data_IF_888889204677
#
_entry.id   IF_888889204677
#
_cell.length_a   1.000
_cell.length_b   1.000
_cell.length_c   1.000
_cell.angle_alpha   90.00
_cell.angle_beta   90.00
_cell.angle_gamma   90.00
#
_symmetry.space_group_name_H-M   'P 1'
#
loop_
_entity.id
_entity.type
_entity.pdbx_description
1 polymer ?
#
# COMPACT_ATOMS: atom_id res chain seq x y z
N UNK A 1 1.86 -17.34 -22.28
CA UNK A 1 0.91 -16.98 -21.73
C UNK A 1 0.31 -17.27 -20.50
N UNK A 2 0.28 -16.21 -19.86
CA UNK A 2 0.42 -15.99 -18.50
C UNK A 2 -0.58 -16.12 -17.62
N UNK A 3 -0.49 -17.51 -16.78
CA UNK A 3 -1.98 -17.86 -15.75
C UNK A 3 -2.14 -16.56 -15.16
N UNK A 4 -0.86 -16.32 -14.30
CA UNK A 4 -1.20 -15.35 -13.12
C UNK A 4 -2.08 -14.05 -14.23
N UNK A 5 -2.03 -13.36 -15.40
CA UNK A 5 -3.18 -12.64 -15.56
C UNK A 5 -4.32 -13.23 -15.68
N UNK A 6 -4.66 -14.64 -16.09
CA UNK A 6 -5.91 -15.11 -16.29
C UNK A 6 -6.89 -15.29 -14.61
N UNK A 7 -5.83 -15.42 -13.35
CA UNK A 7 -6.00 -15.24 -12.14
C UNK A 7 -6.54 -14.08 -11.38
N UNK A 8 -5.60 -13.08 -11.98
CA UNK A 8 -5.24 -11.44 -11.56
C UNK A 8 -6.77 -10.85 -12.00
N UNK A 9 -7.59 -11.05 -13.32
CA UNK A 9 -8.51 -10.41 -14.37
C UNK A 9 -9.52 -11.25 -13.70
N UNK A 10 -9.72 -11.91 -13.19
CA UNK A 10 -11.35 -12.91 -12.54
C UNK A 10 -11.72 -12.34 -11.20
N UNK A 11 -13.12 -12.08 -11.57
CA UNK A 11 -13.84 -11.26 -10.29
C UNK A 11 -14.13 -12.72 -9.79
N UNK A 12 -13.57 -13.42 -8.72
CA UNK A 12 -14.11 -14.33 -7.85
C UNK A 12 -15.20 -14.35 -6.58
N UNK A 13 -16.08 -15.05 -6.79
CA UNK A 13 -17.53 -14.76 -5.89
C UNK A 13 -17.19 -15.59 -4.46
N UNK A 14 -17.41 -14.71 -3.72
CA UNK A 14 -17.26 -15.14 -2.16
C UNK A 14 -16.98 -17.13 -1.76
N UNK A 15 -17.65 -17.48 -2.68
CA UNK A 15 -17.37 -19.63 -2.28
C UNK A 15 -15.96 -20.15 -2.63
N UNK A 16 -15.61 -19.30 -3.83
CA UNK A 16 -14.10 -19.48 -4.26
C UNK A 16 -12.88 -18.60 -3.82
N UNK A 17 -13.40 -17.82 -3.11
CA UNK A 17 -12.10 -16.89 -1.87
C UNK A 17 -11.50 -18.38 -0.78
N UNK A 18 -12.31 -18.99 -0.38
CA UNK A 18 -11.71 -19.76 0.30
C UNK A 18 -11.00 -21.05 0.21
N UNK A 19 -11.43 -21.17 -1.41
CA UNK A 19 -10.56 -22.38 -2.53
C UNK A 19 -9.21 -21.48 -3.00
N UNK A 20 -9.75 -20.18 -3.21
CA UNK A 20 -8.52 -19.42 -3.77
C UNK A 20 -7.31 -18.65 -3.15
N UNK A 21 -7.35 -18.77 -1.41
CA UNK A 21 -6.71 -18.41 -0.57
C UNK A 21 -5.52 -19.63 -0.24
N UNK A 22 -5.95 -20.64 0.12
CA UNK A 22 -5.62 -22.37 -0.38
C UNK A 22 -4.82 -22.53 -1.77
N UNK A 23 -4.99 -21.80 -2.69
CA UNK A 23 -4.81 -21.90 -3.83
C UNK A 23 -3.50 -20.55 -4.05
N UNK A 24 -3.44 -19.69 -3.66
CA UNK A 24 -2.86 -18.58 -3.80
C UNK A 24 -1.90 -18.60 -2.95
N UNK A 25 -1.55 -19.10 -2.07
CA UNK A 25 0.13 -19.63 -0.85
C UNK A 25 0.66 -20.79 -2.13
N UNK A 26 -0.74 -22.03 -2.80
CA UNK A 26 0.04 -22.66 -3.53
C UNK A 26 0.38 -22.19 -5.21
N UNK A 27 -0.03 -21.38 -5.41
CA UNK A 27 0.32 -20.51 -6.72
C UNK A 27 1.88 -19.77 -6.37
N UNK A 28 1.59 -18.97 -5.06
CA UNK A 28 3.04 -18.48 -4.85
C UNK A 28 4.11 -19.74 -4.94
N UNK A 29 3.91 -20.76 -4.08
CA UNK A 29 5.12 -21.66 -3.88
C UNK A 29 5.06 -22.56 -5.49
N UNK A 30 4.52 -22.08 -6.32
CA UNK A 30 4.69 -23.09 -7.44
C UNK A 30 4.86 -22.45 -8.51
N UNK A 31 4.90 -21.39 -8.30
CA UNK A 31 5.92 -20.47 -9.49
C UNK A 31 6.45 -19.56 -8.99
N UNK A 32 6.52 -18.97 -7.90
CA UNK A 32 7.65 -18.55 -7.11
C UNK A 32 8.28 -19.60 -6.31
N UNK A 33 10.01 -19.46 -5.99
CA UNK A 33 10.38 -20.39 -4.99
C UNK A 33 10.86 -19.40 -3.89
N UNK A 34 9.55 -18.67 -3.32
CA UNK A 34 9.55 -17.45 -2.31
C UNK A 34 8.95 -18.02 -1.33
N UNK A 35 9.84 -18.43 -0.31
CA UNK A 35 9.86 -18.43 1.41
C UNK A 35 9.03 -17.99 2.30
N UNK A 36 8.26 -17.89 3.12
CA UNK A 36 7.38 -16.92 3.63
C UNK A 36 8.25 -15.57 3.94
N UNK A 37 9.53 -16.16 4.34
CA UNK A 37 10.49 -15.08 4.57
C UNK A 37 10.24 -13.95 3.41
N UNK A 38 10.57 -14.50 1.95
CA UNK A 38 10.54 -13.63 0.51
C UNK A 38 9.48 -12.82 0.78
N UNK A 39 7.97 -13.19 0.80
CA UNK A 39 6.81 -12.80 1.19
C UNK A 39 6.64 -11.56 2.20
N UNK A 40 7.14 -11.77 2.93
CA UNK A 40 7.24 -10.85 4.43
C UNK A 40 8.24 -9.59 4.09
N UNK A 41 9.19 -10.03 3.37
CA UNK A 41 10.12 -8.64 3.31
C UNK A 41 8.78 -8.07 1.85
N UNK A 42 8.84 -8.82 0.87
CA UNK A 42 7.71 -7.83 -0.06
C UNK A 42 6.46 -7.45 0.19
N UNK A 43 5.82 -8.15 1.27
CA UNK A 43 4.99 -6.77 1.78
C UNK A 43 5.38 -5.90 2.99
N UNK A 44 6.70 -5.92 3.47
CA UNK A 44 7.07 -5.00 4.63
C UNK A 44 7.90 -3.55 3.19
N UNK A 45 8.73 -4.27 2.02
CA UNK A 45 8.86 -2.88 1.09
C UNK A 45 7.55 -2.32 0.67
N UNK A 46 7.05 -3.04 -0.01
CA UNK A 46 5.43 -2.75 -0.30
C UNK A 46 4.67 -1.53 0.27
N UNK A 47 4.78 -1.79 1.50
CA UNK A 47 4.18 -0.50 2.39
C UNK A 47 5.09 0.26 2.70
N UNK A 48 6.43 0.47 2.68
CA UNK A 48 7.15 0.91 3.02
C UNK A 48 7.43 1.96 1.52
N UNK A 49 7.67 1.48 0.23
CA UNK A 49 7.09 2.17 -0.63
C UNK A 49 5.85 3.00 -0.81
N UNK A 50 5.09 2.64 -0.63
CA UNK A 50 3.68 3.17 -0.30
C UNK A 50 3.69 4.27 0.38
N UNK A 51 4.15 4.42 1.94
CA UNK A 51 4.33 5.56 2.30
C UNK A 51 5.08 6.42 2.02
N UNK A 52 6.27 6.26 1.23
CA UNK A 52 7.02 6.91 0.57
C UNK A 52 6.43 7.82 -0.61
N UNK A 53 6.00 7.11 -1.22
CA UNK A 53 4.97 7.29 -2.37
C UNK A 53 4.23 8.38 -2.35
N UNK A 54 3.22 8.37 -1.11
CA UNK A 54 1.80 9.39 -0.77
C UNK A 54 3.08 10.49 -0.01
N UNK A 55 4.25 10.33 0.28
CA UNK A 55 4.88 11.33 1.34
C UNK A 55 5.06 12.43 0.03
N UNK A 56 5.94 11.72 -0.97
CA UNK A 56 6.28 12.57 -2.32
C UNK A 56 5.05 13.00 -2.72
N UNK A 57 3.78 12.38 -3.10
CA UNK A 57 2.47 12.84 -3.72
C UNK A 57 2.00 14.24 -2.82
N UNK A 58 2.27 14.19 -1.42
CA UNK A 58 1.59 15.29 -0.57
C UNK A 58 2.65 16.33 -0.22
N UNK A 59 3.93 16.06 -0.26
CA UNK A 59 5.15 17.36 -0.63
C UNK A 59 5.01 17.96 -1.69
N UNK A 60 5.12 19.55 -1.43
CA UNK A 60 5.34 20.81 -2.14
C UNK A 60 6.28 20.27 -3.65
N UNK A 61 6.15 20.83 -4.65
CA UNK A 61 7.11 20.79 -6.07
C UNK A 61 8.35 20.91 -5.89
N UNK A 62 8.80 22.16 -4.83
CA UNK A 62 10.10 22.32 -4.46
C UNK A 62 10.82 21.00 -3.82
N UNK A 63 10.03 19.98 -3.11
CA UNK A 63 10.98 19.30 -1.99
C UNK A 63 10.08 18.06 -2.94
N UNK A 64 9.42 17.75 -4.06
CA UNK A 64 9.29 16.57 -4.66
C UNK A 64 10.50 15.76 -5.13
N UNK A 65 11.43 16.83 -5.91
CA UNK A 65 12.78 16.02 -6.19
C UNK A 65 13.72 15.98 -5.50
N UNK A 66 14.11 15.75 -4.04
CA UNK A 66 14.85 15.54 -3.31
C UNK A 66 14.92 14.27 -2.37
N UNK A 67 13.22 14.11 -2.55
CA UNK A 67 12.77 13.09 -1.81
C UNK A 67 12.59 11.94 -3.29
N UNK A 68 12.64 12.37 -4.04
CA UNK A 68 12.00 10.99 -5.24
C UNK A 68 13.77 10.53 -5.32
N UNK A 69 15.07 10.91 -5.07
CA UNK A 69 16.34 11.04 -5.36
C UNK A 69 16.67 9.79 -4.42
N UNK A 70 16.40 9.45 -3.52
CA UNK A 70 16.69 8.35 -2.46
C UNK A 70 16.28 6.80 -2.80
N UNK A 71 15.29 6.87 -3.36
CA UNK A 71 14.03 5.71 -3.54
C UNK A 71 14.55 4.61 -4.56
N UNK A 72 14.69 3.38 -4.33
CA UNK A 72 14.90 2.50 -5.07
C UNK A 72 13.75 2.31 -6.42
N UNK A 73 13.85 2.13 -7.29
CA UNK A 73 12.32 2.25 -8.84
C UNK A 73 11.71 3.32 -7.74
N UNK A 74 13.18 4.47 -8.18
CA UNK A 74 12.39 6.26 -8.25
C UNK A 74 11.28 6.92 -9.27
N UNK A 75 11.58 5.89 -10.58
CA UNK A 75 10.42 5.98 -11.77
C UNK A 75 9.11 5.36 -11.30
N UNK A 76 8.78 3.96 -10.69
CA UNK A 76 7.33 4.19 -10.31
C UNK A 76 7.03 4.15 -8.93
N UNK A 77 7.74 4.85 -8.40
CA UNK A 77 7.34 5.97 -7.28
C UNK A 77 6.88 6.81 -7.09
N UNK A 78 7.38 7.48 -8.62
CA UNK A 78 6.80 8.91 -8.90
C UNK A 78 5.41 8.46 -9.91
N UNK A 79 5.76 7.80 -10.42
CA UNK A 79 4.21 7.21 -10.97
C UNK A 79 3.18 7.46 -10.28
N UNK A 80 3.28 6.69 -9.20
CA UNK A 80 2.30 6.55 -7.66
C UNK A 80 1.99 7.52 -7.62
N UNK A 81 2.94 8.67 -7.08
CA UNK A 81 3.26 9.98 -6.47
C UNK A 81 2.20 10.91 -7.16
N UNK A 82 2.51 11.11 -8.63
CA UNK A 82 1.42 11.69 -9.17
C UNK A 82 0.00 11.66 -9.20
N UNK A 83 -0.37 10.22 -8.96
CA UNK A 83 -1.80 10.72 -8.91
C UNK A 83 -2.55 10.89 -7.76
N UNK A 84 -1.09 11.06 -6.59
CA UNK A 84 -1.94 11.48 -5.06
C UNK A 84 -2.66 12.45 -4.63
N UNK A 85 -2.03 13.85 -5.53
CA UNK A 85 -2.96 15.08 -5.51
C UNK A 85 -3.97 15.10 -6.32
N UNK A 86 -4.05 14.84 -7.42
CA UNK A 86 -5.58 14.92 -7.97
C UNK A 86 -6.37 13.73 -7.69
N UNK A 87 -5.92 12.71 -7.47
CA UNK A 87 -7.48 11.27 -7.69
C UNK A 87 -7.59 11.21 -5.94
N UNK A 88 -6.61 11.82 -5.01
CA UNK A 88 -6.84 11.46 -3.64
C UNK A 88 -7.15 12.50 -2.72
N UNK A 89 -5.87 13.80 -2.84
CA UNK A 89 -5.62 14.80 -1.83
C UNK A 89 -6.83 15.73 -1.94
N UNK A 90 -6.96 16.31 -3.31
CA UNK A 90 -7.73 17.10 -3.71
C UNK A 90 -9.13 16.66 -3.71
N UNK A 91 -9.73 15.66 -3.32
CA UNK A 91 -11.12 15.09 -3.34
C UNK A 91 -11.30 14.57 -2.21
N UNK A 92 -11.06 14.58 -1.05
CA UNK A 92 -10.26 13.79 0.30
C UNK A 92 -10.66 15.34 0.48
N UNK A 93 -10.11 16.24 0.68
CA UNK A 93 -10.27 17.86 1.06
C UNK A 93 -11.29 18.54 0.95
N UNK A 94 -12.05 18.13 -0.35
CA UNK A 94 -13.26 18.62 -0.75
C UNK A 94 -14.48 18.26 -0.32
N UNK A 95 -14.43 16.47 0.29
CA UNK A 95 -15.35 15.59 0.70
C UNK A 95 -15.44 16.15 2.61
N UNK A 96 -14.45 16.29 2.96
CA UNK A 96 -14.23 16.44 4.19
C UNK A 96 -13.90 17.71 4.69
N UNK A 97 -14.13 18.51 4.15
CA UNK A 97 -14.24 20.08 4.43
C UNK A 97 -12.83 20.57 4.80
N UNK A 98 -11.51 20.03 4.56
CA UNK A 98 -10.39 20.52 4.42
C UNK A 98 -10.27 21.74 3.89
N UNK A 99 -10.20 23.24 4.56
CA UNK A 99 -10.30 24.72 4.08
C UNK A 99 -8.74 24.75 2.82
N UNK A 100 -8.88 25.01 2.30
CA UNK A 100 -7.72 25.31 1.71
C UNK A 100 -6.32 26.02 2.30
N UNK A 101 -6.49 26.60 3.35
CA UNK A 101 -6.01 27.04 4.25
C UNK A 101 -5.10 26.62 5.36
N UNK A 102 -5.89 25.10 5.66
CA UNK A 102 -5.35 24.33 5.83
C UNK A 102 -4.82 22.93 5.85
N UNK A 103 -5.10 23.12 4.41
CA UNK A 103 -3.99 22.03 3.41
C UNK A 103 -2.93 21.78 3.50
N UNK A 104 -2.05 23.20 3.74
CA UNK A 104 -0.13 23.15 3.36
C UNK A 104 -0.05 22.33 4.89
N UNK A 105 -0.96 22.83 5.97
CA UNK A 105 -0.12 22.25 7.32
C UNK A 105 -0.58 20.55 7.63
N UNK A 106 -2.22 20.13 6.71
CA UNK A 106 -1.89 18.91 6.64
C UNK A 106 -1.16 18.04 5.85
N UNK A 107 -0.77 18.71 4.54
CA UNK A 107 0.41 18.02 3.75
C UNK A 107 1.99 17.81 4.46
N UNK A 108 2.33 19.03 5.25
CA UNK A 108 3.74 18.53 6.18
C UNK A 108 3.25 17.92 7.14
N UNK A 109 1.92 17.80 8.05
CA UNK A 109 2.08 16.98 8.92
C UNK A 109 1.58 15.52 8.70
N UNK A 110 1.18 15.15 7.47
CA UNK A 110 0.74 13.63 6.97
C UNK A 110 2.27 13.68 6.29
N UNK A 111 3.32 14.03 5.80
CA UNK A 111 3.80 13.37 4.86
C UNK A 111 5.36 13.41 6.08
N UNK A 112 5.18 14.21 7.12
CA UNK A 112 6.32 14.26 8.27
C UNK A 112 5.76 12.34 9.44
N UNK A 113 4.60 12.32 9.43
CA UNK A 113 4.37 11.41 9.77
C UNK A 113 4.25 9.91 9.25
N UNK A 114 3.67 9.82 7.90
CA UNK A 114 3.91 8.87 6.80
C UNK A 114 5.47 8.44 6.67
N UNK A 115 6.61 9.51 7.09
CA UNK A 115 8.49 9.33 7.06
C UNK A 115 8.70 8.70 8.43
N UNK A 116 7.89 9.30 9.32
CA UNK A 116 8.24 8.14 10.66
C UNK A 116 7.84 6.37 10.35
N UNK A 117 6.60 6.56 10.20
CA UNK A 117 6.01 5.12 10.10
C UNK A 117 6.51 3.79 8.97
N UNK A 118 7.35 4.53 8.12
CA UNK A 118 8.31 3.76 7.14
C UNK A 118 9.64 3.79 7.67
N UNK A 119 9.62 4.10 8.74
CA UNK A 119 11.34 3.41 9.89
C UNK A 119 10.91 2.74 10.27
N UNK A 120 9.60 2.15 10.25
CA UNK A 120 8.92 1.02 11.41
C UNK A 120 8.29 -0.23 10.43
N UNK A 121 9.07 -0.15 9.51
CA UNK A 121 7.99 -1.19 8.28
C UNK A 121 8.34 -2.66 8.94
N UNK A 122 9.19 -2.78 9.56
CA UNK A 122 10.12 -4.02 10.16
C UNK A 122 9.17 -4.74 11.84
N UNK A 123 8.21 -3.92 11.57
CA UNK A 123 7.33 -3.79 12.79
C UNK A 123 5.70 -4.33 12.43
N UNK A 124 5.84 -4.37 10.94
CA UNK A 124 4.31 -4.63 10.36
C UNK A 124 4.26 -5.91 9.50
N UNK A 125 3.44 -5.99 9.19
CA UNK A 125 2.92 -7.48 8.44
C UNK A 125 3.73 -8.91 8.21
N UNK A 126 4.32 -9.15 9.40
CA UNK A 126 4.87 -10.09 9.62
C UNK A 126 3.85 -11.10 9.45
N UNK A 127 4.70 -12.13 9.05
CA UNK A 127 3.43 -13.39 8.35
C UNK A 127 2.87 -13.99 9.39
N UNK A 128 3.42 -14.04 10.65
CA UNK A 128 3.17 -14.93 11.78
C UNK A 128 1.70 -14.20 12.10
N UNK A 129 1.23 -13.07 11.59
CA UNK A 129 0.01 -12.24 12.31
C UNK A 129 -0.87 -11.98 10.60
N UNK A 130 -0.39 -12.42 9.31
CA UNK A 130 -0.76 -12.81 8.36
C UNK A 130 -1.97 -13.49 8.51
N UNK A 131 -2.85 -13.86 8.15
CA UNK A 131 -3.54 -15.41 7.75
C UNK A 131 -3.57 -15.67 6.51
N UNK A 132 -4.07 -17.02 6.11
CA UNK A 132 -4.34 -17.23 4.71
C UNK A 132 -5.13 -16.73 3.77
N UNK A 133 -6.23 -16.14 4.52
CA UNK A 133 -7.21 -15.31 4.18
C UNK A 133 -6.55 -13.26 3.93
N UNK A 134 -5.91 -13.00 4.79
CA UNK A 134 -5.47 -11.61 4.56
C UNK A 134 -4.25 -11.52 3.46
N UNK A 135 -3.20 -12.76 2.85
CA UNK A 135 -2.65 -12.80 2.26
C UNK A 135 -3.94 -13.41 0.65
N UNK A 136 -4.80 -14.23 0.74
CA UNK A 136 -5.56 -14.45 -0.17
C UNK A 136 -6.11 -13.02 -0.96
N UNK A 137 -6.38 -12.33 -0.12
CA UNK A 137 -7.13 -10.63 -0.26
C UNK A 137 -5.81 -9.78 -0.70
N UNK A 138 -4.14 -9.92 0.04
CA UNK A 138 -3.56 -9.87 -0.98
C UNK A 138 -3.58 -9.81 -2.46
N UNK A 139 -3.39 -10.80 -2.36
CA UNK A 139 -3.20 -11.58 -4.15
C UNK A 139 -4.86 -11.04 -5.03
N UNK A 140 -5.64 -11.45 -4.18
CA UNK A 140 -7.01 -11.46 -5.25
C UNK A 140 -7.93 -10.30 -5.49
N UNK A 141 -7.37 -9.32 -5.60
CA UNK A 141 -7.27 -7.91 -6.23
C UNK A 141 -8.65 -7.02 -5.85
N UNK A 142 -9.59 -7.78 -4.77
CA UNK A 142 -10.88 -7.30 -4.71
C UNK A 142 -11.13 -6.73 -3.57
N UNK A 143 -9.94 -5.85 -2.64
CA UNK A 143 -10.43 -5.08 -1.42
C UNK A 143 -9.36 -4.40 -0.96
N UNK A 144 -8.94 -3.85 -1.56
CA UNK A 144 -8.20 -2.19 -0.95
C UNK A 144 -8.78 -1.78 0.25
N UNK A 145 -9.76 -1.98 0.56
CA UNK A 145 -10.46 -1.37 1.61
C UNK A 145 -9.94 -2.07 2.91
N UNK A 146 -10.09 -3.57 2.55
CA UNK A 146 -9.66 -4.37 3.97
C UNK A 146 -7.86 -4.32 3.96
N UNK A 147 -7.20 -4.36 3.02
CA UNK A 147 -5.63 -3.90 3.05
C UNK A 147 -5.85 -2.63 4.20
N UNK A 148 -6.07 -1.74 3.57
CA UNK A 148 -6.46 -0.54 4.11
C UNK A 148 -6.59 -0.40 5.73
N UNK A 149 -7.58 -1.20 6.21
CA UNK A 149 -7.98 -1.21 7.36
C UNK A 149 -6.99 -2.64 8.14
N UNK A 150 -6.48 -3.41 7.77
CA UNK A 150 -5.42 -4.35 8.50
C UNK A 150 -3.88 -3.53 8.70
N UNK A 151 -3.62 -2.73 7.83
CA UNK A 151 -2.37 -1.98 7.91
C UNK A 151 -2.87 -0.91 8.64
N UNK A 152 -3.63 -0.20 8.63
CA UNK A 152 -3.84 1.26 9.80
C UNK A 152 -4.42 0.64 11.12
N UNK A 153 -4.97 -0.56 11.59
CA UNK A 153 -4.72 -1.61 12.56
C UNK A 153 -3.62 -1.26 13.41
N UNK A 154 -2.57 -2.39 12.42
CA UNK A 154 -1.21 -2.94 12.38
C UNK A 154 -0.17 -1.07 12.72
N UNK A 155 -0.51 0.12 12.20
CA UNK A 155 -0.03 1.49 12.24
C UNK A 155 -0.62 1.70 13.91
N UNK A 156 -1.40 2.02 14.31
CA UNK A 156 -2.08 2.27 15.44
C UNK A 156 -1.42 1.53 16.54
N UNK A 157 -0.86 0.31 16.31
CA UNK A 157 -0.41 -0.54 17.39
C UNK A 157 1.18 0.20 17.97
N UNK A 158 1.71 0.51 16.85
CA UNK A 158 2.89 0.96 16.74
C UNK A 158 2.87 2.42 17.70
N UNK A 159 2.28 3.74 16.59
CA UNK A 159 2.32 4.49 16.84
C UNK A 159 0.57 5.60 16.82
N UNK A 160 0.15 6.15 17.72
CA UNK A 160 -1.08 6.41 17.08
C UNK A 160 -1.32 7.34 15.96
N UNK A 161 -2.09 6.83 14.88
CA UNK A 161 -2.23 7.46 14.02
C UNK A 161 -3.38 8.52 14.23
N UNK A 162 -3.08 9.73 13.60
CA UNK A 162 -4.05 11.05 13.54
C UNK A 162 -5.51 10.32 12.89
N UNK A 163 -6.59 11.12 13.49
CA UNK A 163 -7.69 10.86 12.91
C UNK A 163 -8.05 11.12 11.37
N UNK A 164 -7.55 12.52 10.55
CA UNK A 164 -7.84 12.77 9.49
C UNK A 164 -6.40 11.78 8.65
N UNK A 165 -5.26 11.73 9.41
CA UNK A 165 -4.54 10.64 8.73
C UNK A 165 -5.08 9.25 8.26
N UNK A 166 -5.60 9.14 8.97
CA UNK A 166 -6.37 7.99 8.83
C UNK A 166 -7.13 8.05 7.88
N UNK A 167 -8.32 8.97 8.23
CA UNK A 167 -9.22 8.97 6.96
C UNK A 167 -8.62 8.88 5.69
N UNK A 168 -7.33 10.01 5.51
CA UNK A 168 -6.74 10.40 4.29
C UNK A 168 -6.29 8.71 3.35
N UNK A 169 -5.56 7.62 4.44
CA UNK A 169 -5.32 6.44 4.28
C UNK A 169 -6.43 5.78 3.45
N UNK A 170 -7.69 5.98 4.75
CA UNK A 170 -9.05 5.34 3.96
C UNK A 170 -9.13 5.61 2.88
N UNK A 171 -8.93 6.97 2.22
CA UNK A 171 -9.61 7.42 1.18
C UNK A 171 -9.50 6.63 -0.39
N UNK A 172 -10.79 6.12 -0.44
CA UNK A 172 -10.76 5.17 -1.75
C UNK A 172 -9.57 4.50 -1.84
N UNK A 173 -9.43 3.98 -0.76
CA UNK A 173 -8.74 2.78 -0.75
C UNK A 173 -7.25 2.69 -0.86
N UNK A 174 -6.67 4.21 -0.81
CA UNK A 174 -5.25 4.92 -1.15
C UNK A 174 -4.27 3.99 -0.56
N UNK A 175 -4.32 3.47 0.76
CA UNK A 175 -3.13 2.90 1.53
C UNK A 175 -2.94 1.99 0.86
N UNK A 176 -4.27 0.62 0.79
CA UNK A 176 -4.44 -0.59 0.17
C UNK A 176 -4.11 -0.48 -1.21
N UNK A 177 -4.44 0.33 -2.14
CA UNK A 177 -4.09 0.23 -3.70
C UNK A 177 -2.41 0.44 -3.57
N UNK A 178 -1.81 1.59 -2.68
CA UNK A 178 -0.48 1.51 -3.32
C UNK A 178 0.38 0.37 -2.49
N UNK A 179 0.29 -0.34 -1.35
CA UNK A 179 0.19 -1.52 -1.17
C UNK A 179 0.25 -2.74 -1.55
N UNK A 180 -0.87 -3.04 -2.37
CA UNK A 180 -0.95 -3.94 -3.48
C UNK A 180 -0.10 -3.38 -4.70
N UNK A 181 0.20 -2.15 -5.38
CA UNK A 181 0.95 -2.13 -6.50
C UNK A 181 2.15 -2.07 -6.14
N UNK A 182 2.77 -1.57 -5.05
CA UNK A 182 4.59 -2.08 -5.08
C UNK A 182 4.74 -3.37 -4.51
N UNK A 183 3.52 -4.22 -3.76
CA UNK A 183 3.68 -5.20 -3.90
C UNK A 183 3.77 -6.37 -4.95
N UNK A 184 3.29 -6.06 -5.92
CA UNK A 184 3.05 -7.06 -7.09
C UNK A 184 4.20 -6.55 -7.98
N UNK A 185 4.64 -5.25 -8.15
CA UNK A 185 6.14 -4.71 -8.67
C UNK A 185 7.12 -5.43 -8.50
N UNK A 186 7.44 -5.70 -7.46
CA UNK A 186 8.28 -6.09 -6.59
C UNK A 186 8.61 -7.60 -6.99
N UNK A 187 7.34 -8.50 -6.91
CA UNK A 187 7.21 -9.81 -7.40
C UNK A 187 7.56 -9.72 -9.02
N UNK A 188 7.20 -9.01 -9.26
CA UNK A 188 7.61 -8.49 -11.39
C UNK A 188 9.12 -8.27 -11.56
N UNK A 189 9.61 -8.21 -10.42
CA UNK A 189 11.28 -7.60 -10.82
C UNK A 189 12.52 -8.57 -10.29
N UNK A 190 11.84 -9.68 -9.72
CA UNK A 190 12.37 -11.20 -9.35
C UNK A 190 11.91 -12.20 -9.80
N UNK A 191 11.38 -11.72 -11.20
CA UNK A 191 11.48 -13.12 -12.47
C UNK A 191 12.66 -12.28 -13.81
#
# INVERSE_FOLDING_TARGET
QTLLGSLLDNPVNDKLADKAAGKAFSILQTHFTFSAVQITAACQESYDYTLIAISVGLAAPDQKLSIAQKIFNAKITREFAEKIEQHYLIPFAEQHGVQSDALPAFRKQAAKSLKAFAKHKDQLLQIDQITDEDLAALISYRDSFAITDLVLAQMQRITPVDETLAAFLRYDGLLGDGVLFFFRELLRQDD
#
